data_IF_124661618661
#
_entry.id   IF_124661618661
#
_cell.length_a   1.000
_cell.length_b   1.000
_cell.length_c   1.000
_cell.angle_alpha   90.00
_cell.angle_beta   90.00
_cell.angle_gamma   90.00
#
_symmetry.space_group_name_H-M   'P 1'
#
loop_
_entity.id
_entity.type
_entity.pdbx_description
1 polymer ?
#
# COMPACT_ATOMS: atom_id res chain seq x y z
N UNK A 1 30.11 10.27 30.14
CA UNK A 1 30.41 8.62 29.76
C UNK A 1 28.09 8.16 29.46
N UNK A 2 28.16 8.56 28.39
CA UNK A 2 27.13 7.91 27.86
C UNK A 2 26.53 6.60 27.65
N UNK A 3 25.91 6.14 28.04
CA UNK A 3 25.07 4.61 28.09
C UNK A 3 24.02 4.55 26.35
N UNK A 4 24.91 3.90 25.39
CA UNK A 4 24.35 3.44 24.47
C UNK A 4 23.22 2.12 24.57
N UNK A 5 22.53 1.79 24.26
CA UNK A 5 21.41 0.45 24.22
C UNK A 5 19.81 1.05 24.07
N UNK A 6 19.47 1.80 23.14
CA UNK A 6 18.36 1.74 22.72
C UNK A 6 18.14 2.19 21.20
N UNK A 7 18.76 0.54 20.77
CA UNK A 7 18.73 0.84 18.92
C UNK A 7 18.05 -0.69 18.34
N UNK A 8 18.17 -1.34 19.19
CA UNK A 8 17.59 -2.92 19.17
C UNK A 8 16.73 -3.44 18.94
N UNK A 9 15.68 -2.90 19.40
CA UNK A 9 14.07 -3.24 19.57
C UNK A 9 13.48 -2.59 18.50
N UNK A 10 13.71 -1.76 17.74
CA UNK A 10 12.66 -0.87 16.74
C UNK A 10 12.73 -1.28 15.09
N UNK A 11 13.69 -2.53 15.10
CA UNK A 11 13.64 -3.05 13.54
C UNK A 11 12.75 -4.24 13.47
N UNK A 12 12.31 -4.52 14.86
CA UNK A 12 11.03 -6.61 14.82
C UNK A 12 9.54 -5.94 14.53
N UNK A 13 9.62 -4.67 14.50
CA UNK A 13 7.62 -5.02 14.35
C UNK A 13 7.63 -4.86 12.45
N UNK A 14 8.65 -4.67 11.30
CA UNK A 14 8.95 -4.45 10.02
C UNK A 14 8.85 -6.61 9.47
N UNK A 15 8.42 -7.30 10.18
CA UNK A 15 8.71 -8.60 10.00
C UNK A 15 7.35 -9.51 9.98
N UNK A 16 6.06 -8.88 9.96
CA UNK A 16 5.19 -10.01 10.07
C UNK A 16 4.33 -9.63 8.81
N UNK A 17 4.97 -9.04 7.76
CA UNK A 17 4.08 -9.02 6.25
C UNK A 17 4.94 -9.52 5.62
N UNK A 18 5.33 -11.16 5.21
CA UNK A 18 6.38 -11.25 4.00
C UNK A 18 5.58 -10.79 2.88
N UNK A 19 5.68 -9.62 2.77
CA UNK A 19 5.14 -9.32 1.27
C UNK A 19 5.81 -9.72 0.50
N UNK A 20 5.97 -10.48 -0.41
CA UNK A 20 7.73 -11.23 -1.66
C UNK A 20 8.04 -9.24 -2.36
N UNK A 21 8.55 -9.20 -1.65
CA UNK A 21 9.15 -8.02 -2.14
C UNK A 21 9.96 -8.06 -3.91
N UNK A 22 9.52 -7.50 -4.59
CA UNK A 22 10.85 -7.87 -5.49
C UNK A 22 11.91 -6.94 -5.71
N UNK A 23 13.01 -7.92 -5.98
CA UNK A 23 14.21 -7.35 -5.90
C UNK A 23 14.36 -6.57 -7.24
N UNK A 24 12.77 -6.71 -8.69
CA UNK A 24 13.69 -5.90 -9.62
C UNK A 24 12.63 -4.82 -9.60
N UNK A 25 13.78 -3.31 -9.55
CA UNK A 25 13.21 -2.19 -9.63
C UNK A 25 12.47 -1.96 -10.67
N UNK A 26 12.37 -2.15 -11.74
CA UNK A 26 11.46 -1.89 -13.06
C UNK A 26 10.12 -2.19 -12.67
N UNK A 27 9.65 -3.27 -11.59
CA UNK A 27 8.45 -3.39 -11.18
C UNK A 27 7.88 -2.15 -10.14
N UNK A 28 8.46 -1.26 -9.54
CA UNK A 28 8.95 -0.63 -8.20
C UNK A 28 7.34 0.50 -9.04
N UNK A 29 6.88 1.29 -8.17
CA UNK A 29 6.33 2.40 -8.98
C UNK A 29 7.23 3.22 -8.19
N UNK A 30 6.96 4.26 -9.50
CA UNK A 30 8.63 5.18 -9.77
C UNK A 30 8.02 6.89 -8.52
N UNK A 31 9.19 6.89 -8.11
CA UNK A 31 8.57 7.84 -6.54
C UNK A 31 8.06 7.29 -6.02
N UNK A 32 7.77 6.12 -5.58
CA UNK A 32 6.40 5.79 -4.84
C UNK A 32 5.64 6.47 -4.70
N UNK A 33 4.62 6.49 -5.79
CA UNK A 33 3.53 6.71 -5.90
C UNK A 33 2.58 6.40 -6.83
N UNK A 34 1.32 5.77 -6.36
CA UNK A 34 0.80 4.76 -6.42
C UNK A 34 -0.53 5.76 -6.90
N UNK A 35 -0.87 5.73 -8.37
CA UNK A 35 -2.19 5.61 -8.55
C UNK A 35 -3.09 5.12 -8.36
N UNK A 36 -4.29 4.90 -7.97
CA UNK A 36 -5.55 4.19 -7.63
C UNK A 36 -7.12 5.22 -8.27
N UNK A 37 -8.51 4.19 -8.28
CA UNK A 37 -9.40 4.52 -8.85
C UNK A 37 -10.36 3.64 -7.93
N UNK A 38 -11.29 4.08 -7.50
CA UNK A 38 -12.28 3.53 -6.13
C UNK A 38 -13.51 3.33 -7.49
N UNK A 39 -13.56 2.16 -7.55
CA UNK A 39 -14.91 2.06 -8.76
C UNK A 39 -16.10 1.72 -7.68
N UNK A 40 -17.61 1.68 -8.26
CA UNK A 40 -18.65 1.44 -7.84
C UNK A 40 -18.59 0.86 -7.16
N UNK A 41 -19.56 0.84 -5.30
CA UNK A 41 -20.03 -0.66 -4.84
C UNK A 41 -19.16 -1.04 -3.90
N UNK A 42 -17.38 -0.06 -3.59
CA UNK A 42 -16.56 -0.09 -2.98
C UNK A 42 -16.71 1.02 -1.90
N UNK A 43 -16.64 0.72 -0.39
CA UNK A 43 -16.46 1.64 0.44
C UNK A 43 -15.38 2.85 0.79
N UNK A 44 -15.31 3.77 -0.27
CA UNK A 44 -14.49 4.66 0.03
C UNK A 44 -13.90 5.31 1.28
N UNK A 45 -14.39 5.08 2.66
CA UNK A 45 -14.09 5.91 3.32
C UNK A 45 -13.20 4.57 3.84
N UNK A 46 -13.29 3.43 4.09
CA UNK A 46 -12.76 2.40 3.76
C UNK A 46 -11.29 2.11 3.51
N UNK A 47 -11.16 2.35 2.30
CA UNK A 47 -10.45 2.17 1.15
C UNK A 47 -9.12 3.48 2.03
N UNK A 48 -9.95 5.33 1.80
CA UNK A 48 -9.59 6.12 2.44
C UNK A 48 -8.31 6.20 3.90
N UNK A 49 -8.74 5.22 4.64
CA UNK A 49 -8.60 5.11 6.21
C UNK A 49 -7.12 4.14 5.92
N UNK A 50 -7.49 2.98 5.19
CA UNK A 50 -6.16 2.03 4.48
C UNK A 50 -4.78 2.83 4.54
N UNK A 51 -5.36 3.41 3.16
CA UNK A 51 -4.33 4.35 2.26
C UNK A 51 -3.99 5.22 3.66
N UNK A 52 -4.14 5.94 4.43
CA UNK A 52 -3.89 6.61 5.10
C UNK A 52 -2.98 6.02 6.20
N UNK A 53 -3.26 4.98 6.91
CA UNK A 53 -2.77 4.17 7.62
C UNK A 53 -1.44 3.49 7.03
N UNK A 54 -1.14 3.25 5.11
CA UNK A 54 0.16 3.17 4.41
C UNK A 54 0.69 4.44 4.72
N UNK A 55 0.31 5.47 4.41
CA UNK A 55 1.14 6.70 4.08
C UNK A 55 1.73 7.49 5.66
N UNK A 56 0.92 6.92 6.74
CA UNK A 56 1.59 7.12 7.77
C UNK A 56 3.23 6.90 7.99
N UNK A 57 2.88 5.15 7.50
CA UNK A 57 4.20 4.60 8.20
C UNK A 57 5.64 4.29 7.15
N UNK A 58 4.43 4.49 5.94
CA UNK A 58 5.52 4.67 4.91
C UNK A 58 5.95 5.87 4.01
N UNK A 59 7.16 5.85 3.23
CA UNK A 59 7.22 6.91 1.92
C UNK A 59 6.28 7.00 0.66
N UNK A 60 5.11 6.12 0.77
CA UNK A 60 4.34 5.61 -0.10
C UNK A 60 3.56 6.57 -0.43
N UNK A 61 3.02 7.48 -1.74
CA UNK A 61 1.89 8.34 -1.85
C UNK A 61 0.41 8.09 -2.67
N UNK A 62 -0.31 8.08 -2.35
CA UNK A 62 -1.39 7.29 -2.97
C UNK A 62 -1.88 8.67 -3.32
N UNK A 63 -2.26 8.38 -5.09
CA UNK A 63 -2.74 9.29 -6.03
C UNK A 63 -3.90 8.92 -6.32
N UNK A 64 -5.31 9.62 -6.16
CA UNK A 64 -6.10 9.63 -6.49
C UNK A 64 -6.64 10.16 -8.05
N UNK A 65 -6.53 9.58 -8.86
CA UNK A 65 -6.49 9.98 -10.32
C UNK A 65 -7.58 9.58 -11.16
N UNK A 66 -8.57 10.46 -11.69
CA UNK A 66 -9.68 10.74 -12.86
C UNK A 66 -9.17 10.79 -13.84
N UNK A 67 -7.79 10.87 -14.01
CA UNK A 67 -7.44 11.36 -15.84
C UNK A 67 -6.53 10.18 -16.34
N UNK A 68 -7.21 9.50 -17.23
CA UNK A 68 -6.43 9.22 -19.01
C UNK A 68 -5.77 7.96 -18.25
N UNK A 69 -6.04 6.97 -19.31
CA UNK A 69 -5.68 5.52 -19.75
C UNK A 69 -3.98 5.44 -20.36
N UNK A 70 -3.23 6.48 -19.37
CA UNK A 70 -1.40 6.14 -19.47
C UNK A 70 -0.60 6.18 -18.82
N UNK A 71 -1.46 6.06 -17.62
CA UNK A 71 -0.57 5.50 -16.14
C UNK A 71 -1.07 4.05 -15.77
N UNK A 72 0.06 3.48 -15.27
CA UNK A 72 0.03 2.28 -14.26
C UNK A 72 -0.96 3.08 -12.94
N UNK A 73 -2.38 2.14 -12.80
CA UNK A 73 -3.05 2.56 -11.62
C UNK A 73 -3.35 1.78 -11.19
N UNK A 74 -3.73 1.63 -10.00
CA UNK A 74 -4.68 -0.01 -9.47
C UNK A 74 -6.47 0.58 -9.23
N UNK A 75 -6.52 -0.33 -9.83
CA UNK A 75 -8.46 -0.61 -9.68
C UNK A 75 -8.55 -0.84 -8.94
N UNK A 76 -9.45 -0.46 -7.71
CA UNK A 76 -10.31 -1.09 -6.30
C UNK A 76 -11.32 -1.48 -7.05
N UNK A 77 -12.23 -2.56 -6.84
CA UNK A 77 -13.20 -2.99 -7.11
C UNK A 77 -13.96 -3.51 -6.30
N UNK A 78 -14.95 -3.65 -6.00
CA UNK A 78 -15.58 -4.64 -5.14
C UNK A 78 -15.48 -6.07 -5.16
N UNK A 79 -15.31 -7.12 -4.20
CA UNK A 79 -15.25 -8.42 -4.41
C UNK A 79 -16.65 -8.82 -4.57
N UNK A 80 -17.39 -9.53 -5.18
CA UNK A 80 -18.35 -10.17 -5.36
C UNK A 80 -17.75 -11.07 -4.60
N UNK A 81 -18.56 -11.41 -3.66
CA UNK A 81 -18.71 -12.97 -2.92
C UNK A 81 -18.50 -14.13 -3.30
N UNK A 82 -16.55 -14.19 -4.27
CA UNK A 82 -16.30 -15.56 -4.22
C UNK A 82 -16.74 -16.35 -3.34
N UNK A 83 -17.95 -17.02 -3.88
CA UNK A 83 -17.84 -18.97 -2.77
C UNK A 83 -16.90 -19.41 -3.26
N UNK A 84 -15.56 -19.39 -2.50
CA UNK A 84 -14.77 -20.42 -1.97
C UNK A 84 -15.12 -21.53 -1.35
N UNK A 85 -15.94 -22.14 -2.35
CA UNK A 85 -15.71 -24.16 -2.00
C UNK A 85 -14.47 -24.65 -2.27
N UNK A 86 -13.78 -25.14 -1.51
CA UNK A 86 -12.96 -25.59 -1.48
C UNK A 86 -12.98 -26.63 -0.62
#
# INVERSE_FOLDING_TARGET
MTPRRVLGFFLMILAVVQSKITSDRSRWWPNGRIFYRIHFGVDAELVHDAIRSIEEQTCIRFVENDFGAGQHHIDIVAGDELNFDF
#
